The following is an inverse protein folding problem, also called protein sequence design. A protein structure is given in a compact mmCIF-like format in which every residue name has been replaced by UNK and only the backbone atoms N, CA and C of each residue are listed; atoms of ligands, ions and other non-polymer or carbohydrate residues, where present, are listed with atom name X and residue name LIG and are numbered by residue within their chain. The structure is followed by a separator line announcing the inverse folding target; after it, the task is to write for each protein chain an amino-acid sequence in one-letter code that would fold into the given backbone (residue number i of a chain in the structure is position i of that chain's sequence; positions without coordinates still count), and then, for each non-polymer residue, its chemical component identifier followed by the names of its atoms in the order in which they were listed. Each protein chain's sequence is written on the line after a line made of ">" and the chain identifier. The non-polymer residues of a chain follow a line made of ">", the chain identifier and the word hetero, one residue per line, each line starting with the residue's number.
data_IF_918451031582
#
_entry.id   IF_918451031582
#
_cell.length_a   1.000
_cell.length_b   1.000
_cell.length_c   1.000
_cell.angle_alpha   90.00
_cell.angle_beta   90.00
_cell.angle_gamma   90.00
#
_symmetry.space_group_name_H-M   'P 1'
#
loop_
_entity.id
_entity.type
_entity.pdbx_description
1 polymer ?
#
# COMPACT_ATOMS: atom_id res chain seq x y z
N UNK A 1 32.70 1.45 16.21
CA UNK A 1 31.01 2.57 15.60
C UNK A 1 30.44 1.90 15.21
N UNK A 2 29.27 1.19 15.47
CA UNK A 2 28.16 0.31 14.80
C UNK A 2 27.64 1.55 14.25
N UNK A 3 27.40 1.72 12.91
CA UNK A 3 26.84 2.28 11.66
C UNK A 3 25.37 1.67 12.16
N UNK A 4 24.46 2.90 12.81
CA UNK A 4 22.99 2.20 12.51
C UNK A 4 22.76 2.04 10.96
N UNK A 5 22.14 1.08 10.26
CA UNK A 5 21.62 0.85 9.07
C UNK A 5 20.26 2.12 9.35
N UNK A 6 20.30 3.43 8.16
CA UNK A 6 19.84 3.87 8.13
C UNK A 6 18.06 2.98 7.81
N UNK A 7 16.83 3.27 8.48
CA UNK A 7 15.45 3.07 8.71
C UNK A 7 15.16 2.96 6.78
N UNK A 8 14.56 1.93 6.24
CA UNK A 8 14.71 1.85 4.83
C UNK A 8 13.46 2.61 4.50
N UNK A 9 12.08 3.12 5.18
CA UNK A 9 11.11 3.77 5.05
C UNK A 9 11.62 5.14 5.24
N UNK A 10 12.54 5.60 5.81
CA UNK A 10 13.23 7.27 5.74
C UNK A 10 14.23 7.21 4.59
N UNK A 11 14.47 6.60 3.33
CA UNK A 11 15.23 7.06 2.59
C UNK A 11 14.32 7.99 1.66
N UNK A 12 15.12 8.97 0.74
CA UNK A 12 14.66 9.76 0.31
C UNK A 12 13.66 9.92 -0.53
N UNK A 13 13.40 8.32 -1.41
CA UNK A 13 12.91 7.86 -2.03
C UNK A 13 11.41 7.00 -1.65
N UNK A 14 11.67 6.76 -0.06
CA UNK A 14 10.57 5.91 0.64
C UNK A 14 9.52 7.36 0.98
N UNK A 15 10.86 8.26 1.19
CA UNK A 15 10.18 9.48 2.09
C UNK A 15 8.74 10.09 0.92
N UNK A 16 9.12 10.52 -0.60
CA UNK A 16 8.53 11.19 -1.27
C UNK A 16 7.55 10.41 -1.94
N UNK A 17 7.48 8.55 -1.24
CA UNK A 17 6.36 7.70 -2.15
C UNK A 17 5.44 8.09 -0.53
N UNK A 18 6.04 8.44 0.68
CA UNK A 18 4.84 8.56 1.43
C UNK A 18 4.06 9.68 1.42
N UNK A 19 4.89 10.79 0.90
CA UNK A 19 4.25 11.73 0.63
C UNK A 19 3.07 11.88 -0.35
N UNK A 20 3.31 10.99 -1.38
CA UNK A 20 2.19 10.54 -2.67
C UNK A 20 1.43 10.21 -2.24
N UNK A 21 1.19 9.37 -0.81
CA UNK A 21 0.32 8.07 -0.70
C UNK A 21 -0.47 9.29 0.26
N UNK A 22 0.00 10.02 0.78
CA UNK A 22 -0.50 10.87 1.94
C UNK A 22 -1.68 11.95 1.24
N UNK A 23 -0.81 12.86 -0.09
CA UNK A 23 -1.16 13.95 -0.92
C UNK A 23 -2.34 12.99 -1.64
N UNK A 24 -2.05 11.94 -2.35
CA UNK A 24 -2.94 11.59 -3.20
C UNK A 24 -4.44 10.78 -2.25
N UNK A 25 -4.18 10.59 -1.16
CA UNK A 25 -5.62 9.91 -0.29
C UNK A 25 -6.31 11.51 0.03
N UNK A 26 -5.93 12.45 0.57
CA UNK A 26 -6.22 13.92 0.89
C UNK A 26 -6.58 13.86 -0.53
N UNK A 27 -6.70 13.64 -1.66
CA UNK A 27 -7.24 14.36 -2.99
C UNK A 27 -8.29 13.34 -3.51
N UNK A 28 -8.25 12.11 -2.65
CA UNK A 28 -9.39 11.42 -3.54
C UNK A 28 -10.37 11.30 -2.62
N UNK A 29 -10.17 11.69 -0.64
CA UNK A 29 -11.02 11.66 -0.05
C UNK A 29 -11.84 13.00 0.50
N UNK A 30 -11.11 13.65 0.55
CA UNK A 30 -11.11 15.35 1.11
C UNK A 30 -10.90 15.15 2.39
N UNK A 31 -9.81 14.44 3.35
CA UNK A 31 -9.50 14.56 4.51
C UNK A 31 -7.94 13.93 4.76
N UNK A 32 -7.51 14.21 5.53
CA UNK A 32 -6.12 13.76 5.67
C UNK A 32 -5.94 11.81 6.17
N UNK A 33 -5.31 11.47 5.53
CA UNK A 33 -5.08 9.80 6.04
C UNK A 33 -4.50 9.57 7.33
N UNK A 34 -3.53 10.30 7.75
CA UNK A 34 -3.73 10.15 9.50
C UNK A 34 -3.40 11.55 10.12
N UNK A 35 -3.58 11.72 11.17
CA UNK A 35 -4.08 12.66 12.20
C UNK A 35 -2.72 14.03 11.79
N UNK A 36 -2.82 14.98 11.54
CA UNK A 36 -1.84 15.95 11.61
C UNK A 36 -1.08 15.93 12.79
N UNK A 37 0.51 16.25 12.82
CA UNK A 37 1.07 16.33 13.73
C UNK A 37 2.69 16.68 14.17
N UNK A 38 2.82 17.66 14.59
CA UNK A 38 4.55 17.82 14.04
C UNK A 38 5.69 17.22 14.32
N UNK A 39 5.39 15.63 13.97
CA UNK A 39 6.38 14.45 13.39
C UNK A 39 6.61 14.40 12.28
N UNK A 40 7.31 13.90 11.29
CA UNK A 40 7.38 14.08 10.16
C UNK A 40 6.99 12.87 9.56
N UNK A 41 5.94 13.02 8.52
CA UNK A 41 4.63 12.89 7.55
C UNK A 41 5.53 11.04 7.36
N UNK A 42 6.51 10.97 7.26
CA UNK A 42 7.09 9.60 6.41
C UNK A 42 6.97 8.70 7.93
N UNK A 43 7.56 9.04 9.33
CA UNK A 43 7.65 8.53 10.33
C UNK A 43 5.98 8.45 10.93
N UNK A 44 5.10 9.03 10.96
CA UNK A 44 3.54 8.69 11.26
C UNK A 44 3.38 7.72 10.45
N UNK A 45 3.49 8.23 9.44
CA UNK A 45 2.70 7.35 8.08
C UNK A 45 3.24 5.86 8.36
N UNK A 46 4.75 5.47 8.74
CA UNK A 46 5.19 4.06 8.96
C UNK A 46 4.77 3.28 10.11
N UNK A 47 4.92 4.36 11.17
CA UNK A 47 4.27 3.36 12.24
C UNK A 47 2.57 3.60 12.71
N UNK A 48 1.85 4.40 11.59
CA UNK A 48 0.15 4.43 11.78
C UNK A 48 -0.20 2.79 12.29
N UNK A 49 -1.63 2.61 13.17
CA UNK A 49 -1.81 1.42 13.49
C UNK A 49 -2.50 0.71 11.66
N UNK A 50 -3.25 2.02 11.05
CA UNK A 50 -4.03 1.68 10.08
C UNK A 50 -2.74 1.12 8.96
N UNK A 51 -3.18 -0.46 8.64
CA UNK A 51 -2.85 -0.74 6.87
C UNK A 51 -2.44 -0.18 5.88
N UNK A 52 -1.36 0.14 5.19
CA UNK A 52 -0.90 0.97 4.12
C UNK A 52 0.08 0.12 3.18
N UNK A 53 0.01 -0.07 2.19
CA UNK A 53 0.71 -0.66 1.03
C UNK A 53 0.72 0.25 0.00
N UNK A 54 1.23 0.50 -1.27
CA UNK A 54 1.63 1.09 -2.36
C UNK A 54 2.23 -0.05 -3.40
N UNK A 55 1.95 0.23 -4.53
CA UNK A 55 2.75 -0.20 -5.49
C UNK A 55 2.98 0.59 -6.67
N UNK A 56 3.81 0.36 -8.06
CA UNK A 56 3.93 1.62 -8.79
C UNK A 56 3.18 1.06 -10.42
N UNK A 57 3.26 2.10 -11.36
CA UNK A 57 2.32 2.73 -12.53
C UNK A 57 2.88 1.20 -13.02
N UNK A 58 3.02 -0.07 -13.02
CA UNK A 58 3.09 -0.85 -14.28
C UNK A 58 1.48 -1.55 -14.39
N UNK A 59 1.63 -1.93 -15.59
CA UNK A 59 0.25 -2.42 -16.05
C UNK A 59 0.06 -3.86 -15.46
N UNK A 60 -1.42 -3.01 -15.28
CA UNK A 60 -2.39 -5.08 -13.92
C UNK A 60 -2.25 -5.92 -14.96
N UNK A 61 -2.56 -6.14 -15.54
CA UNK A 61 -2.83 -6.98 -16.87
C UNK A 61 -1.67 -7.80 -17.57
N UNK A 62 -0.29 -7.09 -17.57
CA UNK A 62 0.88 -7.34 -18.20
C UNK A 62 2.06 -7.93 -17.28
N UNK A 63 2.95 -8.81 -17.68
CA UNK A 63 3.97 -9.86 -16.70
C UNK A 63 3.22 -9.91 -15.47
N UNK A 64 4.43 -9.71 -14.67
CA UNK A 64 4.26 -9.63 -13.00
C UNK A 64 3.20 -8.86 -12.58
N UNK A 65 3.18 -7.75 -13.23
CA UNK A 65 2.14 -6.85 -12.75
C UNK A 65 3.01 -5.85 -11.73
N UNK A 66 2.03 -4.97 -11.40
CA UNK A 66 2.89 -4.14 -10.92
C UNK A 66 3.51 -4.31 -9.03
N UNK A 67 4.76 -3.76 -9.08
CA UNK A 67 5.71 -4.19 -7.74
C UNK A 67 5.55 -3.47 -6.67
N UNK A 68 5.32 -3.74 -5.15
CA UNK A 68 5.17 -3.24 -4.39
C UNK A 68 6.10 -1.99 -3.89
N UNK A 69 5.63 -0.59 -3.26
CA UNK A 69 7.19 0.03 -3.68
C UNK A 69 6.89 0.45 -1.86
N UNK A 70 6.13 0.31 -0.98
CA UNK A 70 5.84 0.61 -0.08
C UNK A 70 4.94 -0.06 1.07
N UNK A 71 5.17 -0.03 2.08
CA UNK A 71 4.40 -1.36 3.27
C UNK A 71 4.54 -0.75 4.40
N UNK A 72 3.97 -0.06 5.49
CA UNK A 72 3.83 0.78 6.62
C UNK A 72 3.90 -0.44 7.65
N UNK A 73 4.94 -0.49 8.96
CA UNK A 73 5.12 -1.47 9.81
C UNK A 73 3.37 -2.31 10.03
N UNK A 74 2.40 -1.77 10.67
CA UNK A 74 1.31 -2.84 10.11
C UNK A 74 1.18 -3.65 9.35
N UNK A 75 1.63 -3.44 7.77
CA UNK A 75 1.14 -3.93 6.59
C UNK A 75 2.41 -5.22 6.91
N UNK A 76 3.72 -4.64 6.93
CA UNK A 76 4.78 -5.45 7.34
C UNK A 76 4.30 -6.73 8.51
N UNK A 77 4.46 -6.58 9.57
CA UNK A 77 3.25 -7.35 10.59
C UNK A 77 1.95 -8.29 10.16
N UNK A 78 1.18 -7.38 9.21
CA UNK A 78 0.16 -8.26 8.60
C UNK A 78 0.57 -9.73 7.62
N UNK A 79 1.44 -9.23 7.12
CA UNK A 79 2.17 -10.05 5.99
C UNK A 79 3.12 -11.43 6.70
N UNK A 80 3.51 -10.99 8.08
CA UNK A 80 4.63 -11.36 8.28
C UNK A 80 6.42 -11.08 7.76
N UNK A 81 6.40 -10.19 7.06
CA UNK A 81 7.59 -9.97 6.22
C UNK A 81 8.39 -8.65 5.96
N UNK A 82 9.40 -8.85 6.00
CA UNK A 82 10.49 -7.19 6.47
C UNK A 82 10.10 -6.41 5.09
N UNK A 83 10.27 -5.12 5.51
CA UNK A 83 10.58 -4.23 4.43
C UNK A 83 11.29 -4.56 2.88
N UNK A 84 12.60 -5.48 3.29
CA UNK A 84 13.52 -6.13 2.37
C UNK A 84 12.93 -7.30 1.24
N UNK A 85 11.73 -7.77 2.19
CA UNK A 85 11.05 -9.27 1.39
C UNK A 85 10.15 -8.29 0.52
N UNK A 86 9.08 -7.37 1.05
CA UNK A 86 8.09 -7.05 1.01
C UNK A 86 7.59 -5.94 -0.06
N UNK A 87 8.89 -4.95 -0.09
CA UNK A 87 9.34 -4.04 -1.01
C UNK A 87 10.07 -4.47 -2.27
N UNK A 88 9.23 -4.55 -3.26
CA UNK A 88 9.78 -5.11 -4.78
C UNK A 88 9.34 -6.18 -5.16
N UNK A 89 8.74 -7.07 -4.32
CA UNK A 89 7.70 -8.19 -5.01
C UNK A 89 6.76 -7.77 -5.56
N UNK A 90 6.05 -8.26 -6.95
CA UNK A 90 5.13 -8.57 -7.25
C UNK A 90 3.68 -8.13 -6.19
N UNK A 91 3.07 -7.42 -6.22
CA UNK A 91 1.85 -6.75 -5.50
C UNK A 91 0.73 -7.98 -5.58
N UNK A 92 0.33 -8.75 -6.52
CA UNK A 92 -0.11 -9.75 -6.46
C UNK A 92 0.12 -10.78 -5.64
N UNK A 93 1.03 -10.76 -5.20
CA UNK A 93 1.07 -11.93 -4.25
C UNK A 93 1.00 -11.70 -3.14
N UNK A 94 0.24 -10.52 -2.37
CA UNK A 94 -0.27 -10.84 -1.24
C UNK A 94 -1.61 -11.79 -1.23
N UNK A 95 -2.04 -11.82 -2.09
CA UNK A 95 -3.02 -12.40 -2.21
C UNK A 95 -2.88 -14.10 -3.40
N UNK A 96 -3.55 -14.84 -2.81
CA UNK A 96 -3.33 -16.26 -3.39
C UNK A 96 -3.84 -16.40 -4.72
N UNK A 97 -3.80 -17.61 -6.17
CA UNK A 97 -3.66 -17.42 -6.88
C UNK A 97 -5.44 -16.91 -7.15
N UNK A 98 -5.86 -17.83 -6.27
CA UNK A 98 -7.98 -17.78 -6.42
C UNK A 98 -8.40 -16.42 -6.37
N UNK A 99 -7.61 -15.49 -5.71
CA UNK A 99 -7.76 -13.81 -5.61
C UNK A 99 -7.80 -13.18 -6.16
N UNK A 100 -6.71 -13.31 -6.98
CA UNK A 100 -6.13 -12.56 -7.42
C UNK A 100 -6.57 -11.94 -9.05
N UNK A 101 -7.58 -13.03 -9.55
CA UNK A 101 -8.42 -11.68 -10.71
C UNK A 101 -9.57 -10.80 -9.95
N UNK A 102 -10.52 -11.00 -8.93
CA UNK A 102 -11.12 -10.28 -7.70
C UNK A 102 -10.31 -8.92 -7.32
N UNK A 103 -8.68 -9.19 -7.09
CA UNK A 103 -8.23 -8.28 -6.88
C UNK A 103 -7.70 -7.20 -8.11
N UNK A 104 -7.45 -7.90 -8.71
CA UNK A 104 -7.22 -6.73 -9.97
C UNK A 104 -8.69 -6.38 -10.54
N UNK A 105 -9.52 -6.94 -10.59
CA UNK A 105 -10.59 -6.00 -10.65
C UNK A 105 -10.90 -4.80 -10.15
N UNK A 106 -10.74 -5.01 -9.04
CA UNK A 106 -10.59 -3.77 -7.59
C UNK A 106 -9.57 -3.07 -8.20
N UNK A 107 -8.53 -3.00 -8.50
CA UNK A 107 -7.65 -2.05 -8.88
C UNK A 107 -7.59 -1.52 -10.10
N UNK A 108 -8.59 -2.09 -10.93
CA UNK A 108 -8.97 -1.64 -12.23
C UNK A 108 -9.90 -0.87 -12.31
N UNK A 109 -10.95 -0.73 -11.72
CA UNK A 109 -11.51 0.21 -10.86
C UNK A 109 -11.27 1.37 -10.73
N UNK A 110 -10.67 0.81 -9.16
CA UNK A 110 -10.05 2.35 -8.86
C UNK A 110 -9.10 2.87 -9.60
N UNK A 111 -8.56 2.44 -10.42
CA UNK A 111 -7.66 3.16 -11.58
C UNK A 111 -8.58 3.81 -12.36
N UNK A 112 -9.48 3.38 -12.90
CA UNK A 112 -10.51 4.13 -13.94
C UNK A 112 -11.23 5.40 -12.99
N UNK A 113 -11.41 5.11 -11.63
CA UNK A 113 -12.71 6.55 -10.92
C UNK A 113 -11.43 6.94 -10.11
N UNK A 114 -10.07 6.32 -10.01
CA UNK A 114 -8.94 7.21 -9.65
C UNK A 114 -9.03 7.20 -7.79
N UNK A 115 -9.90 6.61 -7.42
CA UNK A 115 -10.01 6.18 -6.21
C UNK A 115 -11.80 5.13 -5.82
N UNK A 116 -11.69 4.25 -5.11
CA UNK A 116 -13.32 3.73 -4.61
C UNK A 116 -12.64 2.96 -2.76
N UNK A 117 -13.56 3.26 -2.40
CA UNK A 117 -13.95 2.35 -0.69
C UNK A 117 -14.98 1.03 -0.98
N UNK A 118 -14.99 0.83 0.62
CA UNK A 118 -16.05 -0.13 0.68
C UNK A 118 -15.43 -1.61 0.11
N UNK A 119 -13.91 -1.65 -0.37
CA UNK A 119 -13.28 -2.80 -0.83
C UNK A 119 -13.22 -3.73 0.15
N UNK A 120 -13.49 -5.38 0.04
CA UNK A 120 -13.27 -6.48 0.71
C UNK A 120 -12.82 -7.44 0.13
N UNK A 121 -11.58 -7.85 -0.06
CA UNK A 121 -11.12 -9.49 -0.31
C UNK A 121 -10.12 -10.30 0.42
N UNK A 122 -9.89 -11.14 -0.17
CA UNK A 122 -9.16 -12.50 1.03
C UNK A 122 -7.86 -11.81 0.58
N UNK A 123 -6.79 -11.79 1.53
CA UNK A 123 -5.30 -12.16 1.37
C UNK A 123 -4.59 -13.18 1.64
N UNK A 124 -3.26 -13.08 2.00
CA UNK A 124 -2.32 -14.67 2.17
C UNK A 124 -1.21 -13.78 2.71
N UNK A 125 -0.53 -14.55 4.16
CA UNK A 125 0.45 -14.12 4.78
C UNK A 125 1.72 -15.21 4.30
N UNK A 126 2.78 -14.47 4.37
CA UNK A 126 4.08 -15.28 4.00
C UNK A 126 3.63 -17.11 4.63
N UNK A 127 3.12 -17.29 5.82
CA UNK A 127 3.39 -18.25 6.17
C UNK A 127 1.60 -19.19 5.50
N UNK A 128 1.19 -18.60 4.65
CA UNK A 128 -0.48 -19.29 4.19
C UNK A 128 -1.14 -19.10 4.80
N UNK A 129 -1.04 -18.36 6.06
CA UNK A 129 -2.41 -17.63 6.71
C UNK A 129 -3.53 -17.05 6.06
N UNK A 130 -4.86 -17.16 5.78
CA UNK A 130 -5.21 -15.85 4.82
C UNK A 130 -6.46 -15.30 5.73
N UNK A 131 -6.19 -14.12 5.49
CA UNK A 131 -7.06 -12.94 6.27
C UNK A 131 -8.29 -12.11 5.27
N UNK A 132 -9.41 -12.14 5.54
CA UNK A 132 -10.52 -11.37 4.96
C UNK A 132 -10.06 -9.49 5.58
N UNK A 133 -9.93 -8.71 4.42
CA UNK A 133 -9.94 -7.09 4.49
C UNK A 133 -10.77 -6.73 4.11
N UNK A 134 -11.41 -5.75 4.92
CA UNK A 134 -12.91 -5.09 4.44
C UNK A 134 -12.80 -3.46 4.90
N UNK A 135 -13.97 -2.77 4.07
CA UNK A 135 -13.63 -1.40 4.20
C UNK A 135 -12.53 -0.93 3.35
N UNK A 136 -12.06 -1.51 2.83
CA UNK A 136 -10.50 -0.92 2.29
C UNK A 136 -10.96 0.50 1.14
N UNK A 137 -9.55 1.42 1.30
CA UNK A 137 -9.62 2.33 0.12
C UNK A 137 -8.57 2.35 -0.97
N UNK A 138 -8.63 2.75 -1.38
CA UNK A 138 -7.80 2.16 -2.96
C UNK A 138 -7.73 3.63 -3.61
N UNK A 139 -6.50 4.38 -4.58
CA UNK A 139 -6.29 5.84 -4.55
C UNK A 139 -5.16 5.76 -5.13
N UNK A 140 -5.39 6.71 -5.90
CA UNK A 140 -4.06 6.54 -7.71
C UNK A 140 -3.35 7.25 -6.39
N UNK A 141 -1.97 7.19 -7.43
CA UNK A 141 -0.81 8.40 -6.80
C UNK A 141 -0.52 9.11 -7.66
N UNK A 142 0.03 9.86 -7.60
CA UNK A 142 -0.11 11.21 -8.72
C UNK A 142 1.44 11.77 -8.40
N UNK A 143 2.04 11.74 -9.41
CA UNK A 143 3.84 12.30 -9.40
C UNK A 143 3.68 13.63 -9.63
N UNK A 144 5.20 14.47 -9.82
CA UNK A 144 4.92 15.86 -9.87
C UNK A 144 4.43 16.64 -10.82
N UNK A 145 4.33 15.56 -12.16
CA UNK A 145 3.94 16.27 -13.32
C UNK A 145 2.19 16.11 -13.41
N UNK A 146 1.34 15.52 -12.55
CA UNK A 146 0.46 15.15 -12.20
C UNK A 146 -0.20 14.17 -13.29
N UNK A 147 0.75 13.30 -13.51
CA UNK A 147 0.41 11.89 -14.17
C UNK A 147 0.38 10.76 -13.13
N UNK A 148 -0.57 9.72 -13.13
CA UNK A 148 -0.63 8.23 -12.32
C UNK A 148 0.21 7.67 -12.39
N UNK A 149 0.97 7.59 -11.15
CA UNK A 149 2.19 6.77 -11.13
C UNK A 149 3.00 5.23 -10.68
N UNK A 150 1.12 4.87 -9.94
CA UNK A 150 0.70 4.22 -8.93
C UNK A 150 -0.62 3.73 -7.77
N UNK A 151 -0.71 2.92 -6.96
CA UNK A 151 -1.79 3.13 -6.42
C UNK A 151 -1.73 2.74 -5.01
N UNK A 152 -2.17 3.08 -4.32
CA UNK A 152 -2.24 2.55 -2.83
C UNK A 152 -3.50 2.04 -2.66
N UNK A 153 -3.29 1.54 -1.00
CA UNK A 153 -4.44 1.30 -0.25
C UNK A 153 -4.58 0.75 1.50
N UNK A 154 -5.40 1.23 1.59
CA UNK A 154 -5.15 1.35 3.66
C UNK A 154 -6.39 0.31 3.79
N UNK A 155 -6.41 -0.07 4.85
CA UNK A 155 -7.12 -0.50 5.63
C UNK A 155 -7.24 -0.92 7.06
N UNK A 156 -8.18 -0.91 8.08
CA UNK A 156 -7.65 -1.19 9.43
C UNK A 156 -8.96 -2.25 9.74
N UNK A 157 -9.87 -2.77 9.40
CA UNK A 157 -10.76 -3.77 9.79
C UNK A 157 -10.35 -5.04 8.70
N UNK A 158 -10.09 -5.90 9.38
CA UNK A 158 -9.71 -7.33 8.66
C UNK A 158 -9.67 -8.80 10.15
N UNK A 159 -9.71 -10.11 9.35
CA UNK A 159 -9.85 -10.94 10.46
C UNK A 159 -8.89 -12.18 9.79
N UNK A 160 -8.20 -12.74 10.71
CA UNK A 160 -8.32 -14.40 10.08
C UNK A 160 -9.06 -15.52 9.90
N UNK A 161 -8.79 -16.08 9.02
CA UNK A 161 -10.19 -16.75 8.24
C UNK A 161 -10.17 -18.18 9.03
#
# INVERSE_FOLDING_TARGET
>A
MTSQAAAPWLTPEAIATAEQIASGYAQAFDRPLIAPSNAPLAQELFAAAIVVLAHDGRALNQGEGPRLIYANRSALRLWGRPWAEMVGMPSKNTAEPAEQTSRQQALATAQHQNAISGYSGIRIDRQGRRFQINRAQLWTLWNASGEACGQAACFSDWWWL
#
